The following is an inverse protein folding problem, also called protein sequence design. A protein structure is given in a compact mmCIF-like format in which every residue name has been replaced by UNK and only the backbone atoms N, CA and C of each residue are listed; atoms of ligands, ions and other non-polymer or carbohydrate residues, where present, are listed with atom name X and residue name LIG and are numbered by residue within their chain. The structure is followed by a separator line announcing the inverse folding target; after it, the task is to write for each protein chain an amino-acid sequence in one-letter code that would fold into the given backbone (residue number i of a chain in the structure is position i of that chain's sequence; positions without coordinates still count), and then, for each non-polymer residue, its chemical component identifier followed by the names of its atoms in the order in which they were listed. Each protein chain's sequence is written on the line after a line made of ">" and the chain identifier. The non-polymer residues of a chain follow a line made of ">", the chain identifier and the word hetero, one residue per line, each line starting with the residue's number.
data_IF_811343436958
#
_entry.id   IF_811343436958
#
_cell.length_a   1.000
_cell.length_b   1.000
_cell.length_c   1.000
_cell.angle_alpha   90.00
_cell.angle_beta   90.00
_cell.angle_gamma   90.00
#
_symmetry.space_group_name_H-M   'P 1'
#
loop_
_entity.id
_entity.type
_entity.pdbx_description
1 polymer ?
#
# COMPACT_ATOMS: atom_id res chain seq x y z
N UNK A 1 -7.56 39.91 -6.38
CA UNK A 1 -6.98 38.42 -7.44
C UNK A 1 -6.11 37.66 -5.83
N UNK A 2 -6.56 36.78 -5.21
CA UNK A 2 -6.29 36.30 -4.23
C UNK A 2 -6.25 34.48 -4.14
N UNK A 3 -6.45 34.11 -5.28
CA UNK A 3 -6.62 32.67 -5.01
C UNK A 3 -5.14 31.93 -5.22
N UNK A 4 -4.47 31.91 -4.25
CA UNK A 4 -3.06 30.74 -3.82
C UNK A 4 -3.94 30.18 -2.63
N UNK A 5 -4.39 30.11 -1.66
CA UNK A 5 -4.46 28.90 -0.67
C UNK A 5 -5.36 28.05 -0.53
N UNK A 6 -6.29 27.85 -1.30
CA UNK A 6 -6.86 26.33 -1.86
C UNK A 6 -6.32 25.30 -2.47
N UNK A 7 -5.12 25.26 -3.22
CA UNK A 7 -4.86 24.57 -3.87
C UNK A 7 -3.88 23.69 -3.22
N UNK A 8 -3.27 24.41 -2.20
CA UNK A 8 -2.09 23.89 -1.23
C UNK A 8 -3.57 22.84 0.39
N UNK A 9 -4.78 23.77 0.45
CA UNK A 9 -5.43 22.87 1.23
C UNK A 9 -6.09 21.45 0.70
N UNK A 10 -6.56 21.65 -0.39
CA UNK A 10 -7.45 20.60 -1.76
C UNK A 10 -6.37 19.17 -1.32
N UNK A 11 -4.89 20.01 -1.57
CA UNK A 11 -3.88 18.07 -1.50
C UNK A 11 -3.94 17.84 0.52
N UNK A 12 -4.29 18.82 1.44
CA UNK A 12 -4.10 18.02 2.60
C UNK A 12 -5.24 17.69 2.82
N UNK A 13 -6.48 17.49 2.85
CA UNK A 13 -7.64 17.12 2.93
C UNK A 13 -8.15 15.65 3.14
N UNK A 14 -6.91 14.63 1.85
CA UNK A 14 -6.86 13.02 2.33
C UNK A 14 -5.57 12.50 1.88
N UNK A 15 -5.06 12.97 3.49
CA UNK A 15 -3.05 12.12 3.34
C UNK A 15 -3.30 10.49 3.45
N UNK A 16 -2.94 9.75 2.91
CA UNK A 16 -2.91 8.94 2.57
C UNK A 16 -2.19 8.00 3.87
N UNK A 17 -3.23 7.40 4.87
CA UNK A 17 -2.76 6.87 6.17
C UNK A 17 -1.56 5.88 6.21
N UNK A 18 -0.98 5.45 5.01
CA UNK A 18 0.63 5.18 5.32
C UNK A 18 1.42 5.79 5.06
N UNK A 19 1.21 7.15 4.75
CA UNK A 19 2.13 8.07 4.46
C UNK A 19 2.34 8.76 6.05
N UNK A 20 0.73 9.04 6.67
CA UNK A 20 1.06 9.14 7.81
C UNK A 20 1.55 8.17 9.03
N UNK A 21 1.47 7.52 9.19
CA UNK A 21 2.19 6.22 9.52
C UNK A 21 3.81 6.00 9.64
N UNK A 22 3.65 5.84 7.95
CA UNK A 22 5.13 6.15 7.96
C UNK A 22 6.22 7.17 8.48
N UNK A 23 5.68 8.57 8.18
CA UNK A 23 6.66 9.63 8.80
C UNK A 23 6.20 9.65 10.53
N UNK A 24 4.98 9.43 11.23
CA UNK A 24 5.23 9.13 12.53
C UNK A 24 6.52 8.07 13.05
N UNK A 25 6.75 7.27 12.33
CA UNK A 25 7.45 6.23 12.22
C UNK A 25 9.02 6.64 12.14
N UNK A 26 9.23 7.42 11.23
CA UNK A 26 10.18 8.36 10.91
C UNK A 26 10.62 8.99 12.13
N UNK A 27 9.88 9.90 12.67
CA UNK A 27 9.70 10.94 13.56
C UNK A 27 10.38 10.53 15.16
N UNK A 28 9.48 9.24 15.40
CA UNK A 28 9.84 8.44 16.70
C UNK A 28 11.73 8.00 16.59
N UNK A 29 11.65 7.40 15.42
CA UNK A 29 13.22 6.82 14.79
C UNK A 29 14.25 7.71 15.32
N UNK A 30 14.09 9.02 14.87
CA UNK A 30 15.13 10.32 15.08
C UNK A 30 15.19 10.44 16.46
N UNK A 31 13.90 10.17 17.68
CA UNK A 31 13.78 10.57 18.91
C UNK A 31 14.85 9.04 20.21
N UNK A 32 15.06 8.24 19.61
CA UNK A 32 15.80 7.33 19.93
C UNK A 32 17.15 7.57 20.54
N UNK A 33 17.81 7.18 21.58
CA UNK A 33 19.31 7.11 21.50
C UNK A 33 19.97 6.78 20.22
N UNK A 34 21.17 6.90 20.28
CA UNK A 34 22.12 7.00 19.06
C UNK A 34 22.45 5.71 19.15
N UNK A 35 22.15 4.70 20.29
CA UNK A 35 22.94 3.19 20.28
C UNK A 35 21.72 2.29 19.57
N UNK A 36 20.58 3.09 19.84
CA UNK A 36 19.43 2.01 19.64
C UNK A 36 18.81 2.11 17.89
N UNK A 37 19.75 3.30 17.61
CA UNK A 37 19.40 3.73 16.20
C UNK A 37 20.13 3.23 15.44
N UNK A 38 21.32 2.86 16.12
CA UNK A 38 22.45 2.22 15.23
C UNK A 38 22.11 0.87 14.70
N UNK A 39 20.93 -0.24 16.00
CA UNK A 39 20.98 -1.32 16.09
C UNK A 39 19.95 -1.40 15.34
N UNK A 40 19.07 -0.39 14.89
CA UNK A 40 18.00 -0.50 14.34
C UNK A 40 18.23 0.48 12.65
N UNK A 41 19.65 0.78 12.31
CA UNK A 41 19.70 1.33 11.02
C UNK A 41 18.86 1.08 9.54
N UNK A 42 18.41 -0.06 9.55
CA UNK A 42 18.01 -0.45 8.28
C UNK A 42 16.58 0.07 8.15
N UNK A 43 15.63 0.45 9.87
CA UNK A 43 14.75 0.16 9.60
C UNK A 43 13.85 1.56 8.96
N UNK A 44 14.57 2.90 8.67
CA UNK A 44 14.46 3.99 7.65
C UNK A 44 14.22 3.31 5.98
N UNK A 45 14.77 2.80 6.02
CA UNK A 45 15.04 2.04 4.49
C UNK A 45 13.62 1.36 4.14
N UNK A 46 13.31 0.34 5.48
CA UNK A 46 11.81 -0.42 5.15
C UNK A 46 10.70 0.28 5.18
N UNK A 47 10.58 1.35 6.38
CA UNK A 47 9.47 2.17 6.01
C UNK A 47 9.33 2.88 5.20
N UNK A 48 10.15 3.55 4.35
CA UNK A 48 10.07 4.60 2.86
C UNK A 48 9.72 3.22 2.27
N UNK A 49 10.16 2.05 2.05
CA UNK A 49 9.90 0.73 0.91
C UNK A 49 8.18 0.65 1.19
N UNK A 50 7.90 0.13 2.43
CA UNK A 50 6.35 0.06 2.66
C UNK A 50 5.64 0.91 1.98
N UNK A 51 5.97 2.04 2.54
CA UNK A 51 5.04 3.60 1.97
C UNK A 51 5.10 3.48 0.76
N UNK A 52 6.04 3.54 -0.06
CA UNK A 52 6.57 3.08 -1.53
C UNK A 52 5.55 2.52 -2.25
N UNK A 53 5.01 1.24 -1.32
CA UNK A 53 4.53 -0.24 -1.85
C UNK A 53 3.42 0.02 -1.45
N UNK A 54 2.62 0.77 -0.58
CA UNK A 54 1.26 1.46 -0.22
C UNK A 54 0.69 2.10 -0.71
N UNK A 55 1.74 3.05 -1.54
CA UNK A 55 1.33 3.80 -2.96
C UNK A 55 0.52 3.57 -3.98
N UNK A 56 1.73 2.61 -4.15
CA UNK A 56 1.48 1.84 -5.81
C UNK A 56 0.40 0.81 -5.24
N UNK A 57 -0.08 0.42 -4.58
CA UNK A 57 -1.06 -1.09 -4.48
C UNK A 57 -2.52 0.05 -4.23
N UNK A 58 -2.58 1.36 -3.86
CA UNK A 58 -3.47 2.52 -3.50
C UNK A 58 -3.88 2.75 -5.38
N UNK A 59 -2.84 3.49 -5.76
CA UNK A 59 -3.06 3.62 -7.27
C UNK A 59 -3.66 2.83 -8.32
N UNK A 60 -2.83 1.20 -7.86
CA UNK A 60 -3.58 0.01 -8.44
C UNK A 60 -4.87 -0.24 -7.99
N UNK A 61 -5.54 -0.36 -6.56
CA UNK A 61 -6.70 -0.56 -6.77
C UNK A 61 -7.79 0.72 -7.35
N UNK A 62 -7.22 1.88 -7.06
CA UNK A 62 -8.59 2.69 -7.98
C UNK A 62 -8.65 2.31 -9.28
N UNK A 63 -6.98 1.90 -10.29
CA UNK A 63 -7.14 1.50 -11.72
C UNK A 63 -8.01 0.38 -11.88
N UNK A 64 -8.23 -0.69 -10.52
CA UNK A 64 -8.96 -1.89 -11.13
C UNK A 64 -10.48 -1.52 -10.52
N UNK A 65 -10.75 -0.38 -9.63
CA UNK A 65 -12.04 0.28 -9.74
C UNK A 65 -12.68 1.04 -10.55
N UNK A 66 -11.96 1.61 -11.13
CA UNK A 66 -12.31 2.35 -12.21
C UNK A 66 -12.34 1.47 -13.21
N UNK A 67 -11.96 0.22 -13.75
CA UNK A 67 -11.75 -0.42 -14.73
C UNK A 67 -12.63 -1.34 -14.93
N UNK A 68 -13.21 -2.07 -13.28
CA UNK A 68 -14.63 -2.69 -12.83
C UNK A 68 -15.93 -1.78 -12.87
N UNK A 69 -15.59 -0.44 -12.40
CA UNK A 69 -16.64 0.54 -12.98
C UNK A 69 -17.52 1.15 -14.40
N UNK A 70 -15.65 1.10 -15.03
CA UNK A 70 -15.68 1.69 -16.46
C UNK A 70 -17.37 0.93 -17.44
N UNK A 71 -18.10 -0.01 -16.78
CA UNK A 71 -19.48 -1.06 -18.17
C UNK A 71 -20.49 -0.68 -17.26
N UNK A 72 -20.88 0.52 -16.29
CA UNK A 72 -21.82 0.29 -15.40
C UNK A 72 -23.11 0.95 -16.64
N UNK A 73 -23.05 1.19 -17.66
CA UNK A 73 -24.51 2.23 -18.13
C UNK A 73 -24.11 2.00 -19.30
N UNK A 74 -23.57 0.96 -20.12
CA UNK A 74 -23.51 0.86 -21.89
C UNK A 74 -23.97 -0.75 -22.11
N UNK A 75 -25.24 -1.25 -21.92
CA UNK A 75 -26.03 -2.56 -22.65
C UNK A 75 -26.44 -3.27 -21.53
N UNK A 76 -27.09 -3.18 -20.64
CA UNK A 76 -28.11 -4.04 -19.87
C UNK A 76 -29.32 -4.08 -20.45
N UNK A 77 -29.43 -4.02 -21.77
CA UNK A 77 -30.21 -4.59 -22.59
C UNK A 77 -30.28 -6.46 -23.00
N UNK A 78 -31.69 -6.77 -22.94
CA UNK A 78 -31.71 -8.30 -22.18
C UNK A 78 -31.47 -8.88 -23.57
N UNK A 79 -30.38 -9.70 -23.41
CA UNK A 79 -30.14 -11.06 -24.75
C UNK A 79 -29.10 -12.10 -24.00
N UNK A 80 -29.47 -13.22 -24.53
CA UNK A 80 -29.55 -15.10 -24.11
C UNK A 80 -28.20 -14.97 -23.96
N UNK A 81 -27.49 -15.90 -23.07
CA UNK A 81 -26.13 -15.73 -22.41
C UNK A 81 -25.23 -16.63 -24.07
N UNK A 82 -25.05 -15.37 -24.34
CA UNK A 82 -24.32 -15.16 -25.52
C UNK A 82 -22.12 -15.32 -25.17
N UNK A 83 -21.62 -15.91 -25.78
CA UNK A 83 -19.97 -16.50 -25.44
C UNK A 83 -19.65 -15.44 -25.08
N UNK A 84 -20.08 -14.30 -25.42
CA UNK A 84 -19.15 -13.04 -25.41
C UNK A 84 -19.72 -12.89 -23.94
N UNK A 85 -20.68 -12.74 -23.12
CA UNK A 85 -20.83 -12.82 -21.81
C UNK A 85 -20.26 -13.69 -21.43
N UNK A 86 -20.21 -14.55 -21.11
CA UNK A 86 -19.33 -15.51 -20.26
C UNK A 86 -18.39 -15.41 -20.56
N UNK A 87 -16.89 -14.86 -21.55
CA UNK A 87 -15.85 -14.19 -21.43
C UNK A 87 -15.76 -12.76 -21.03
N UNK A 88 -16.91 -12.26 -20.74
CA UNK A 88 -16.68 -10.77 -20.38
C UNK A 88 -16.92 -11.44 -18.11
N UNK A 89 -18.13 -12.13 -17.97
CA UNK A 89 -18.21 -12.62 -16.52
C UNK A 89 -16.94 -13.06 -16.15
N UNK A 90 -15.87 -13.62 -17.14
CA UNK A 90 -14.53 -14.80 -16.31
C UNK A 90 -13.70 -13.03 -16.47
N UNK A 91 -13.74 -12.15 -17.12
CA UNK A 91 -12.38 -11.02 -17.39
C UNK A 91 -13.05 -10.05 -16.05
N UNK A 92 -14.40 -10.06 -15.24
CA UNK A 92 -15.01 -9.42 -14.23
C UNK A 92 -14.00 -10.13 -13.06
N UNK A 93 -14.19 -11.20 -12.96
CA UNK A 93 -14.55 -12.34 -11.99
C UNK A 93 -12.53 -12.14 -11.61
N UNK A 94 -11.81 -12.20 -12.61
CA UNK A 94 -10.58 -12.31 -12.61
C UNK A 94 -10.21 -10.85 -12.12
N UNK A 95 -10.23 -9.92 -12.75
CA UNK A 95 -10.00 -8.71 -12.30
C UNK A 95 -10.39 -7.80 -10.67
N UNK A 96 -11.67 -8.76 -10.31
CA UNK A 96 -12.21 -9.04 -9.09
C UNK A 96 -11.28 -9.44 -7.77
N UNK A 97 -10.83 -10.95 -8.15
CA UNK A 97 -9.77 -11.54 -7.86
C UNK A 97 -8.28 -10.50 -7.37
N UNK A 98 -7.99 -9.83 -8.87
CA UNK A 98 -6.58 -9.09 -8.68
C UNK A 98 -7.11 -7.87 -7.56
N UNK A 99 -7.84 -7.23 -7.79
CA UNK A 99 -8.51 -6.25 -6.80
C UNK A 99 -8.28 -6.67 -5.57
N UNK A 100 -8.85 -7.52 -4.91
CA UNK A 100 -9.19 -8.03 -3.46
C UNK A 100 -8.02 -8.80 -2.91
N UNK A 101 -6.89 -9.27 -4.06
CA UNK A 101 -5.32 -9.63 -3.71
C UNK A 101 -4.36 -8.30 -3.42
N UNK A 102 -4.70 -7.25 -4.04
CA UNK A 102 -3.85 -6.08 -4.00
C UNK A 102 -4.62 -5.07 -2.47
N UNK A 103 -6.24 -4.93 -2.41
CA UNK A 103 -6.16 -4.42 -1.14
C UNK A 103 -5.54 -5.47 -0.01
N UNK A 104 -5.54 -6.63 -0.09
CA UNK A 104 -5.23 -7.49 1.01
C UNK A 104 -3.89 -6.92 1.42
N UNK A 105 -3.16 -7.16 0.45
CA UNK A 105 -1.64 -6.44 0.20
C UNK A 105 -1.48 -5.21 0.96
N UNK A 106 -2.28 -4.19 0.22
CA UNK A 106 -2.27 -2.62 1.06
C UNK A 106 -2.73 -2.64 2.76
N UNK A 107 -3.39 -3.67 2.96
CA UNK A 107 -3.96 -3.69 4.64
C UNK A 107 -2.88 -4.39 5.35
N UNK A 108 -2.13 -4.96 4.74
CA UNK A 108 -0.62 -5.89 5.58
C UNK A 108 0.87 -4.79 5.19
N UNK A 109 0.59 -4.12 4.31
CA UNK A 109 1.67 -3.08 4.54
C UNK A 109 1.07 -1.45 5.59
N UNK A 110 0.01 -0.95 5.15
CA UNK A 110 -0.48 -0.91 6.39
C UNK A 110 -0.24 -1.17 7.52
N UNK A 111 -0.85 -2.44 8.08
CA UNK A 111 -0.38 -2.81 9.08
C UNK A 111 1.07 -2.69 9.61
N UNK A 112 2.03 -3.50 9.10
CA UNK A 112 3.11 -3.85 8.82
C UNK A 112 3.38 -1.95 9.53
N UNK A 113 3.12 -1.09 8.52
CA UNK A 113 4.09 0.35 9.39
C UNK A 113 3.36 0.83 10.66
N UNK A 114 2.01 0.35 10.88
CA UNK A 114 1.40 0.68 12.43
C UNK A 114 1.81 -0.49 13.77
N UNK A 115 2.48 -1.45 13.36
CA UNK A 115 3.50 -2.27 13.90
C UNK A 115 4.64 -1.46 14.45
N UNK A 116 5.15 -1.50 13.27
CA UNK A 116 6.22 -0.60 13.83
C UNK A 116 6.38 1.15 14.23
N UNK A 117 5.51 2.01 13.85
CA UNK A 117 5.22 3.18 14.94
C UNK A 117 5.08 2.80 16.41
N UNK A 118 3.76 1.63 16.76
CA UNK A 118 3.23 1.22 17.85
C UNK A 118 4.76 0.74 19.18
N UNK A 119 5.54 -0.29 17.94
CA UNK A 119 7.02 -0.21 18.68
C UNK A 119 7.59 0.74 18.94
N UNK A 120 8.36 1.49 17.88
CA UNK A 120 9.00 2.67 18.38
C UNK A 120 8.30 3.55 19.64
N UNK A 121 7.29 4.07 19.91
CA UNK A 121 6.20 4.45 20.55
C UNK A 121 6.73 3.56 22.01
N UNK A 122 6.92 2.26 21.99
CA UNK A 122 6.87 1.44 22.97
C UNK A 122 8.62 1.81 23.92
N UNK A 123 9.34 1.68 22.80
CA UNK A 123 10.51 1.92 22.78
C UNK A 123 11.15 3.55 23.51
N UNK A 124 10.33 3.95 22.81
CA UNK A 124 10.27 5.68 23.52
C UNK A 124 9.81 5.98 25.12
N UNK A 125 8.99 4.84 25.50
CA UNK A 125 8.36 4.93 26.50
C UNK A 125 9.15 4.08 27.67
N UNK A 126 10.02 3.50 27.04
CA UNK A 126 10.85 2.23 27.99
C UNK A 126 9.97 1.26 28.10
N UNK A 127 9.59 0.76 27.36
CA UNK A 127 8.35 -0.34 27.87
C UNK A 127 8.71 -1.52 27.03
N UNK A 128 8.96 -0.96 25.93
CA UNK A 128 9.89 -1.54 23.93
C UNK A 128 11.18 -2.63 24.23
N UNK A 129 11.33 -3.81 23.63
CA UNK A 129 12.62 -4.19 23.94
C UNK A 129 12.55 -4.06 22.22
N UNK A 130 14.48 -3.82 21.47
CA UNK A 130 14.90 -3.81 20.33
C UNK A 130 14.71 -5.34 19.98
N UNK A 131 14.99 -6.36 20.48
CA UNK A 131 14.27 -7.93 20.02
C UNK A 131 13.32 -8.00 19.47
N UNK A 132 12.22 -7.14 19.62
CA UNK A 132 11.00 -8.03 19.80
C UNK A 132 11.07 -6.91 18.53
N UNK A 133 11.38 -5.56 18.19
CA UNK A 133 11.27 -4.70 17.03
C UNK A 133 11.98 -5.14 15.63
N UNK A 134 12.94 -5.81 15.53
CA UNK A 134 13.87 -6.38 15.16
C UNK A 134 12.96 -7.78 14.43
N UNK A 135 12.62 -8.11 15.00
CA UNK A 135 11.69 -9.60 14.64
C UNK A 135 9.92 -8.95 13.90
N UNK A 136 9.55 -7.96 14.07
CA UNK A 136 8.46 -7.61 13.29
C UNK A 136 9.14 -6.22 12.37
N UNK A 137 10.63 -5.88 12.02
CA UNK A 137 11.05 -5.97 11.14
C UNK A 137 11.68 -7.08 10.05
N UNK A 138 11.52 -8.44 10.58
CA UNK A 138 11.71 -9.38 9.83
C UNK A 138 10.47 -9.50 8.72
N UNK A 139 9.15 -9.40 9.59
CA UNK A 139 7.93 -10.00 9.02
C UNK A 139 7.79 -8.59 7.37
N UNK A 140 7.91 -7.81 8.28
CA UNK A 140 7.71 -6.70 7.74
C UNK A 140 8.46 -6.67 6.31
N UNK A 141 10.17 -6.87 6.16
CA UNK A 141 11.11 -7.55 4.66
C UNK A 141 10.02 -8.60 4.33
N UNK A 142 9.40 -9.61 4.52
CA UNK A 142 8.89 -10.21 4.05
C UNK A 142 7.39 -9.56 3.12
N UNK A 143 6.65 -9.05 3.44
CA UNK A 143 5.83 -8.62 3.45
C UNK A 143 6.24 -7.48 2.17
N UNK A 144 7.13 -6.33 2.17
CA UNK A 144 7.19 -6.15 1.43
C UNK A 144 8.11 -6.64 0.14
N UNK A 145 8.81 -7.95 0.11
CA UNK A 145 9.95 -8.49 -0.64
C UNK A 145 8.06 -9.29 -2.03
N UNK A 146 6.71 -9.85 -1.20
CA UNK A 146 5.41 -10.40 -1.94
C UNK A 146 5.02 -9.09 -2.35
N UNK A 147 5.07 -8.09 -1.76
CA UNK A 147 4.61 -6.98 -2.90
C UNK A 147 5.21 -6.68 -3.86
N UNK A 148 6.67 -6.68 -3.88
CA UNK A 148 7.57 -6.67 -4.73
C UNK A 148 7.19 -7.26 -6.26
N UNK A 149 6.99 -8.49 -5.93
CA UNK A 149 6.94 -9.81 -6.47
C UNK A 149 5.98 -9.67 -7.68
N UNK A 150 4.76 -9.43 -7.02
CA UNK A 150 2.99 -9.17 -7.30
C UNK A 150 3.36 -7.69 -7.83
N UNK A 151 3.89 -6.67 -7.76
CA UNK A 151 4.32 -5.61 -9.12
C UNK A 151 4.98 -5.56 -10.17
N UNK A 152 5.88 -6.52 -9.54
CA UNK A 152 7.17 -6.66 -10.62
C UNK A 152 6.77 -7.52 -11.72
N UNK A 153 5.78 -9.02 -11.09
CA UNK A 153 5.39 -10.15 -12.25
C UNK A 153 4.00 -9.51 -13.12
N UNK A 154 4.31 -7.93 -12.99
CA UNK A 154 2.62 -7.98 -13.98
C UNK A 154 3.65 -6.47 -14.88
N UNK A 155 4.37 -5.58 -14.42
CA UNK A 155 5.19 -5.16 -15.43
C UNK A 155 6.02 -5.78 -16.88
N UNK A 156 6.31 -6.89 -15.99
CA UNK A 156 6.67 -8.17 -17.29
C UNK A 156 5.78 -8.42 -18.36
N UNK A 157 4.77 -8.57 -17.59
CA UNK A 157 3.34 -8.91 -19.08
C UNK A 157 2.69 -8.03 -19.77
N UNK A 158 3.23 -6.39 -19.53
CA UNK A 158 3.07 -5.47 -20.02
C UNK A 158 3.86 -5.40 -20.80
N UNK A 159 5.38 -5.26 -20.82
CA UNK A 159 6.44 -5.64 -21.56
C UNK A 159 5.97 -6.32 -22.61
N UNK A 160 5.83 -7.55 -22.48
CA UNK A 160 5.73 -8.30 -23.67
C UNK A 160 4.43 -8.49 -24.53
N UNK A 161 3.32 -7.54 -24.04
CA UNK A 161 2.22 -7.53 -24.72
C UNK A 161 2.29 -6.32 -25.38
N UNK A 162 3.04 -5.41 -25.52
CA UNK A 162 3.34 -3.80 -25.61
C UNK A 162 4.28 -4.08 -27.11
#
# INVERSE_FOLDING_TARGET
>A
MGLKRDALQSSSTHRPTELALGLAAEQLFEQLPRETRRQLRELPTIVRRLQGDAREMRQRLEELNDALGGKGDEGREGGEATAVGTRHDRIVADLQLERDRVHQRLADAVKALETIRLNLLRLHAGSGSVQSLTTDLGLAREVAAEISLLLEGRREIERELG
#
